data_IF_551226157687
#
_entry.id   IF_551226157687
#
_cell.length_a   1.000
_cell.length_b   1.000
_cell.length_c   1.000
_cell.angle_alpha   90.00
_cell.angle_beta   90.00
_cell.angle_gamma   90.00
#
_symmetry.space_group_name_H-M   'P 1'
#
loop_
_entity.id
_entity.type
_entity.pdbx_description
1 polymer ?
#
# COMPACT_ATOMS: atom_id res chain seq x y z
N UNK A 1 -13.19 -13.37 -17.67
CA UNK A 1 -13.29 -14.96 -16.55
C UNK A 1 -12.59 -14.58 -15.26
N UNK A 2 -12.80 -13.66 -14.62
CA UNK A 2 -12.28 -13.21 -13.27
C UNK A 2 -11.80 -14.59 -12.51
N UNK A 3 -11.22 -14.50 -11.87
CA UNK A 3 -10.88 -15.70 -11.12
C UNK A 3 -11.02 -14.75 -9.53
N UNK A 4 -12.22 -15.32 -9.26
CA UNK A 4 -11.91 -14.88 -7.63
C UNK A 4 -11.06 -15.43 -7.11
N UNK A 5 -9.89 -14.82 -6.91
CA UNK A 5 -9.10 -15.38 -5.74
C UNK A 5 -10.14 -14.37 -4.74
N UNK A 6 -9.82 -15.55 -3.62
CA UNK A 6 -9.68 -14.97 -2.28
C UNK A 6 -9.40 -13.65 -1.91
N UNK A 7 -10.27 -12.70 -1.13
CA UNK A 7 -9.34 -11.43 -0.76
C UNK A 7 -7.79 -11.34 -0.27
N UNK A 8 -7.10 -11.46 -0.58
CA UNK A 8 -5.78 -11.38 -0.34
C UNK A 8 -5.71 -10.33 0.59
N UNK A 9 -5.20 -11.18 2.20
CA UNK A 9 -5.12 -9.63 2.80
C UNK A 9 -3.78 -8.46 2.42
N UNK A 10 -4.54 -7.57 3.04
CA UNK A 10 -3.75 -6.44 2.79
C UNK A 10 -2.34 -6.42 2.72
N UNK A 11 -2.08 -7.20 3.94
CA UNK A 11 -0.52 -7.46 3.89
C UNK A 11 0.50 -8.32 2.91
N UNK A 12 -0.77 -9.18 2.19
CA UNK A 12 -0.30 -9.75 1.00
C UNK A 12 -0.11 -9.41 -0.30
N UNK A 13 -1.27 -8.41 -0.05
CA UNK A 13 -0.99 -7.81 -1.42
C UNK A 13 -0.14 -6.58 -1.68
N UNK A 14 0.12 -6.29 -0.50
CA UNK A 14 1.34 -5.13 0.05
C UNK A 14 2.80 -6.25 0.56
N UNK A 15 3.48 -6.56 0.08
CA UNK A 15 4.29 -7.67 1.05
C UNK A 15 5.60 -6.49 0.82
N UNK A 16 6.51 -6.84 2.39
CA UNK A 16 7.13 -5.93 2.88
C UNK A 16 8.55 -6.04 2.38
N UNK A 17 9.34 -4.65 1.59
CA UNK A 17 10.60 -4.76 0.59
C UNK A 17 10.32 -4.99 -0.64
N UNK A 18 8.85 -5.05 -0.88
CA UNK A 18 8.89 -5.39 -2.60
C UNK A 18 8.27 -4.13 -3.15
N UNK A 19 8.73 -3.31 -4.22
CA UNK A 19 7.63 -2.78 -5.16
C UNK A 19 6.55 -3.73 -6.07
N UNK A 20 4.92 -3.38 -5.84
CA UNK A 20 3.86 -3.58 -6.30
C UNK A 20 3.28 -3.26 -7.50
N UNK A 21 3.13 -3.76 -8.40
CA UNK A 21 2.54 -2.74 -9.49
C UNK A 21 1.30 -2.47 -8.85
N UNK A 22 0.80 -1.40 -9.67
CA UNK A 22 -0.75 -0.27 -8.71
C UNK A 22 -1.12 0.35 -9.66
N UNK A 23 -2.52 0.37 -10.23
CA UNK A 23 -2.99 1.42 -11.19
C UNK A 23 -4.10 2.24 -10.21
N UNK A 24 -3.66 3.38 -10.74
CA UNK A 24 -4.49 4.48 -10.63
C UNK A 24 -5.46 4.97 -11.76
N UNK A 25 -6.51 4.93 -11.25
CA UNK A 25 -7.49 5.90 -12.43
C UNK A 25 -7.69 6.83 -11.88
N UNK A 26 -7.10 7.67 -12.98
CA UNK A 26 -7.38 9.67 -12.87
C UNK A 26 -8.02 10.12 -13.82
N UNK A 27 -9.27 11.28 -13.45
CA UNK A 27 -9.47 11.42 -15.16
C UNK A 27 -10.01 10.84 -16.31
N UNK A 28 -10.19 9.60 -15.76
CA UNK A 28 -10.93 8.57 -16.65
C UNK A 28 -9.56 7.44 -17.23
N UNK A 29 -8.54 7.89 -17.26
CA UNK A 29 -7.12 7.06 -17.34
C UNK A 29 -6.14 6.28 -16.11
N UNK A 30 -6.39 5.38 -16.82
CA UNK A 30 -5.49 4.33 -15.95
C UNK A 30 -3.89 4.77 -15.65
N UNK A 31 -3.12 5.18 -14.70
CA UNK A 31 -2.08 5.08 -14.89
C UNK A 31 -1.31 3.74 -14.19
N UNK A 32 -0.44 3.32 -14.77
CA UNK A 32 0.24 2.73 -14.15
C UNK A 32 1.63 3.07 -13.01
N UNK A 33 1.70 2.61 -12.08
CA UNK A 33 2.77 3.06 -10.75
C UNK A 33 2.96 1.87 -10.06
N UNK A 34 3.39 2.18 -8.72
CA UNK A 34 3.73 1.11 -7.44
C UNK A 34 3.77 1.51 -6.33
N UNK A 35 3.79 0.45 -5.44
CA UNK A 35 3.83 1.01 -3.94
C UNK A 35 4.33 0.16 -3.43
N UNK A 36 5.61 0.88 -2.43
CA UNK A 36 6.19 -0.18 -1.69
C UNK A 36 6.19 -0.13 -0.16
N UNK A 37 5.96 -1.32 0.03
CA UNK A 37 5.61 -1.47 1.58
C UNK A 37 7.16 -1.25 2.34
N UNK A 38 7.88 -0.80 2.76
CA UNK A 38 9.00 -1.14 3.67
C UNK A 38 9.35 -0.38 5.39
N UNK A 39 10.37 -1.29 5.41
CA UNK A 39 10.30 -1.01 7.05
C UNK A 39 10.91 0.44 7.32
N UNK A 40 12.31 0.82 6.70
CA UNK A 40 12.83 2.20 6.78
C UNK A 40 13.11 2.51 5.40
N UNK A 41 13.34 3.70 4.81
CA UNK A 41 13.61 4.32 4.00
C UNK A 41 14.82 4.14 3.23
N UNK A 42 14.99 3.55 2.33
CA UNK A 42 16.06 3.63 1.20
C UNK A 42 16.00 5.02 0.25
N UNK A 43 17.34 4.75 -0.04
CA UNK A 43 17.70 5.89 -1.51
C UNK A 43 17.16 5.50 -2.68
N UNK A 44 17.13 4.16 -3.06
CA UNK A 44 16.95 3.78 -4.20
C UNK A 44 15.15 3.85 -4.29
N UNK A 45 14.47 4.34 -3.33
CA UNK A 45 13.09 4.78 -3.51
C UNK A 45 12.74 6.01 -4.20
N UNK A 46 13.77 6.98 -3.59
CA UNK A 46 13.96 8.30 -3.81
C UNK A 46 14.29 8.57 -5.38
N UNK A 47 15.16 7.56 -6.45
CA UNK A 47 15.56 8.08 -7.42
C UNK A 47 14.73 8.19 -8.56
N UNK A 48 14.77 8.39 -9.75
CA UNK A 48 13.44 8.83 -10.91
C UNK A 48 13.14 7.79 -11.35
N UNK A 49 11.79 8.05 -11.52
CA UNK A 49 11.20 6.49 -12.40
C UNK A 49 11.28 6.71 -13.60
N UNK A 50 11.65 5.51 -14.47
CA UNK A 50 11.76 5.03 -15.40
C UNK A 50 10.34 4.01 -16.40
N UNK A 51 10.54 4.23 -17.29
CA UNK A 51 9.75 3.16 -18.01
C UNK A 51 7.88 3.93 -18.14
N UNK A 52 7.31 2.86 -17.78
CA UNK A 52 6.02 3.58 -18.26
C UNK A 52 5.39 3.08 -16.44
N UNK A 53 6.52 3.74 -15.75
CA UNK A 53 6.32 4.14 -13.86
C UNK A 53 5.37 5.54 -13.70
N UNK A 54 4.55 6.06 -13.59
CA UNK A 54 3.91 7.52 -13.52
C UNK A 54 3.66 7.59 -12.05
N UNK A 55 3.92 6.96 -11.13
CA UNK A 55 3.90 7.27 -9.54
C UNK A 55 4.47 6.40 -8.85
N UNK A 56 5.09 6.39 -7.89
CA UNK A 56 5.87 5.29 -6.59
C UNK A 56 5.28 6.17 -4.86
N UNK A 57 4.58 5.18 -4.66
CA UNK A 57 3.91 5.47 -3.00
C UNK A 57 4.87 4.23 -2.36
N UNK A 58 6.02 5.14 -0.89
CA UNK A 58 6.22 4.17 0.02
C UNK A 58 5.38 4.63 0.62
N UNK A 59 5.30 3.30 1.27
CA UNK A 59 4.43 2.89 2.98
C UNK A 59 5.35 2.60 3.90
N UNK A 60 6.19 3.59 5.09
CA UNK A 60 7.28 2.68 5.67
C UNK A 60 6.17 2.58 6.87
N UNK A 61 7.34 1.40 7.75
CA UNK A 61 6.38 0.84 8.72
C UNK A 61 6.74 1.13 9.84
N UNK A 62 8.31 2.31 10.11
CA UNK A 62 8.71 3.12 11.02
C UNK A 62 9.28 4.64 10.66
N UNK A 63 8.84 5.09 11.40
CA UNK A 63 9.54 6.54 11.13
C UNK A 63 10.72 6.62 12.39
N UNK A 64 12.08 6.72 11.56
CA UNK A 64 13.21 7.05 12.88
C UNK A 64 13.01 8.63 12.48
N UNK A 65 14.05 8.65 13.93
CA UNK A 65 13.95 10.17 13.86
C UNK A 65 14.82 11.19 13.42
N UNK A 66 14.53 12.12 12.43
CA UNK A 66 15.16 12.69 11.85
C UNK A 66 15.19 12.08 10.19
N UNK A 67 14.29 11.43 10.30
CA UNK A 67 14.03 10.70 8.48
C UNK A 67 13.82 11.77 7.73
N UNK A 68 14.31 12.57 6.85
CA UNK A 68 14.17 13.69 5.67
C UNK A 68 14.75 12.60 4.27
N UNK A 69 13.61 11.99 3.82
CA UNK A 69 14.10 11.43 2.60
C UNK A 69 14.46 12.32 1.68
N UNK A 70 15.26 11.66 0.76
CA UNK A 70 16.04 12.86 -0.15
C UNK A 70 15.22 12.38 -1.66
N UNK A 71 14.06 12.95 -2.05
CA UNK A 71 13.15 12.27 -3.01
C UNK A 71 13.72 13.22 -4.11
N UNK A 72 14.21 12.55 -5.71
CA UNK A 72 14.44 12.80 -6.90
C UNK A 72 13.62 13.41 -7.38
N UNK A 73 12.67 11.94 -7.62
CA UNK A 73 11.02 12.05 -8.62
C UNK A 73 10.02 12.97 -7.73
N UNK A 74 9.68 13.75 -8.31
CA UNK A 74 8.43 14.48 -7.99
C UNK A 74 7.08 13.82 -7.67
N UNK A 75 7.34 12.62 -9.26
CA UNK A 75 6.35 11.71 -8.64
C UNK A 75 5.97 10.41 -7.10
N UNK A 76 7.36 10.80 -7.11
CA UNK A 76 7.37 9.79 -5.62
C UNK A 76 6.87 10.58 -4.59
N UNK A 77 6.03 9.78 -3.54
CA UNK A 77 5.28 9.64 -2.27
C UNK A 77 5.92 9.13 -0.82
N UNK A 78 6.72 9.68 -0.09
CA UNK A 78 6.89 8.49 0.88
C UNK A 78 6.05 8.84 2.25
N UNK A 79 4.81 7.88 2.35
CA UNK A 79 4.07 7.80 4.12
C UNK A 79 4.71 7.64 5.26
N UNK A 80 4.62 8.26 5.83
CA UNK A 80 5.80 8.28 7.32
C UNK A 80 4.44 7.73 8.39
N UNK A 81 4.48 6.93 9.30
CA UNK A 81 3.54 6.80 10.29
C UNK A 81 3.96 7.96 11.22
N UNK A 82 2.75 8.14 12.16
CA UNK A 82 2.95 9.02 13.52
C UNK A 82 4.11 8.24 14.17
N UNK A 83 5.19 9.13 15.17
CA UNK A 83 6.02 8.88 15.86
C UNK A 83 5.24 8.69 17.45
N UNK A 84 6.13 7.29 17.56
CA UNK A 84 5.49 6.49 18.53
C UNK A 84 5.71 5.25 18.97
N UNK A 85 5.32 4.67 20.16
CA UNK A 85 5.48 3.64 20.51
C UNK A 85 4.11 2.66 20.43
N UNK A 86 4.04 1.78 19.75
CA UNK A 86 2.75 1.24 18.87
C UNK A 86 2.59 -0.07 19.42
N UNK A 87 2.37 -0.40 20.96
CA UNK A 87 2.61 -1.63 21.82
C UNK A 87 1.74 -2.43 20.86
N UNK A 88 0.28 -1.92 20.99
CA UNK A 88 -0.81 -2.81 20.34
C UNK A 88 -0.77 -3.33 19.03
N UNK A 89 -0.27 -2.47 18.23
CA UNK A 89 0.45 -2.72 17.30
C UNK A 89 1.26 -3.70 17.07
N UNK A 90 2.42 -3.56 17.80
CA UNK A 90 2.99 -4.32 17.37
C UNK A 90 2.81 -5.93 18.07
N UNK A 91 1.72 -6.30 18.69
CA UNK A 91 1.25 -7.08 19.57
C UNK A 91 0.24 -8.27 18.86
N UNK A 92 -0.66 -7.52 17.78
CA UNK A 92 -0.99 -7.69 16.88
C UNK A 92 -0.42 -8.24 15.38
N UNK A 93 0.66 -7.76 15.39
CA UNK A 93 1.98 -7.87 14.22
C UNK A 93 2.13 -9.23 14.51
N UNK A 94 2.16 -8.97 15.47
CA UNK A 94 3.33 -10.77 16.28
C UNK A 94 2.09 -11.62 16.04
N UNK A 95 1.16 -11.61 16.55
CA UNK A 95 -0.25 -12.70 16.82
C UNK A 95 -0.56 -12.89 15.44
N UNK A 96 -0.63 -12.48 14.04
CA UNK A 96 -0.69 -12.27 12.77
C UNK A 96 -0.06 -13.52 12.16
N UNK A 97 1.22 -12.96 12.63
CA UNK A 97 2.81 -13.66 12.11
C UNK A 97 2.52 -15.49 12.66
N UNK A 98 2.47 -15.53 14.10
CA UNK A 98 2.39 -16.64 15.22
C UNK A 98 0.84 -17.66 14.52
N UNK A 99 -0.02 -16.73 14.23
CA UNK A 99 -1.33 -17.57 13.26
C UNK A 99 -1.29 -17.92 12.38
N UNK A 100 -0.49 -16.92 11.24
CA UNK A 100 -0.41 -17.51 9.85
C UNK A 100 0.66 -18.80 10.00
N UNK A 101 2.04 -18.77 10.95
CA UNK A 101 2.82 -19.67 11.16
C UNK A 101 1.82 -21.18 11.38
N UNK A 102 1.09 -20.82 12.81
CA UNK A 102 0.17 -22.29 12.92
C UNK A 102 -0.40 -22.30 11.95
N UNK A 103 -1.41 -21.59 10.46
CA UNK A 103 -2.08 -22.18 9.74
C UNK A 103 -1.47 -23.22 9.12
N UNK A 104 -0.45 -22.77 8.61
CA UNK A 104 0.43 -23.23 7.57
C UNK A 104 0.97 -25.11 7.98
N UNK A 105 1.12 -25.08 9.63
CA UNK A 105 1.34 -26.65 9.77
C UNK A 105 0.02 -27.35 9.53
N UNK A 106 -1.66 -26.97 10.10
CA UNK A 106 -2.56 -26.99 9.60
C UNK A 106 -2.90 -27.91 7.85
N UNK A 107 -2.17 -26.81 7.18
CA UNK A 107 -2.74 -27.12 5.81
C UNK A 107 -2.13 -28.45 5.12
N UNK A 108 -0.81 -29.36 5.92
CA UNK A 108 -0.93 -30.55 5.52
C UNK A 108 -1.31 -31.67 6.05
N UNK A 109 -2.54 -31.34 6.71
CA UNK A 109 -3.01 -32.45 7.11
C UNK A 109 -4.97 -32.31 6.82
N UNK A 110 -4.80 -33.71 6.60
CA UNK A 110 -6.28 -34.07 5.80
C UNK A 110 -7.37 -34.51 6.70
N UNK A 111 -7.32 -34.10 8.03
CA UNK A 111 -8.15 -35.20 8.99
C UNK A 111 -9.70 -33.67 8.74
N UNK A 112 -11.02 -34.12 9.32
CA UNK A 112 -12.14 -32.99 9.37
C UNK A 112 -11.57 -32.59 10.59
N UNK A 113 -11.12 -32.64 11.75
CA UNK A 113 -10.74 -32.07 12.76
C UNK A 113 -9.75 -30.80 12.12
N UNK A 114 -8.83 -30.87 11.34
CA UNK A 114 -7.99 -30.63 11.32
C UNK A 114 -8.46 -29.05 9.91
N UNK A 115 -9.91 -29.73 9.42
CA UNK A 115 -10.35 -28.70 8.75
C UNK A 115 -11.00 -27.41 9.69
N UNK A 116 -11.85 -27.71 10.88
CA UNK A 116 -12.25 -27.17 11.57
C UNK A 116 -11.36 -26.01 12.27
N UNK A 117 -10.21 -26.31 12.36
CA UNK A 117 -9.21 -25.52 13.45
C UNK A 117 -8.52 -24.55 11.90
N UNK A 118 -8.40 -25.07 10.63
CA UNK A 118 -8.13 -24.21 9.35
C UNK A 118 -9.21 -23.38 9.40
N UNK A 119 -10.46 -23.36 9.69
CA UNK A 119 -11.59 -22.45 9.62
C UNK A 119 -11.65 -21.41 10.45
N UNK A 120 -11.24 -22.02 11.90
CA UNK A 120 -10.99 -21.07 13.06
C UNK A 120 -9.80 -20.35 13.25
N UNK A 121 -9.02 -20.84 12.57
CA UNK A 121 -7.65 -20.20 12.54
C UNK A 121 -7.86 -18.75 11.10
N UNK A 122 -8.17 -18.93 10.04
CA UNK A 122 -8.86 -18.10 9.14
C UNK A 122 -9.63 -17.02 9.61
N UNK A 123 -10.42 -16.82 10.47
CA UNK A 123 -11.42 -16.20 11.28
C UNK A 123 -10.83 -15.53 12.30
N UNK A 124 -9.75 -15.91 12.83
CA UNK A 124 -9.02 -15.33 13.76
C UNK A 124 -8.04 -14.24 13.18
N UNK A 125 -7.55 -14.60 11.54
CA UNK A 125 -7.07 -14.12 11.07
C UNK A 125 -7.12 -12.67 10.69
N UNK A 126 -8.35 -12.81 10.19
CA UNK A 126 -9.42 -11.88 9.29
C UNK A 126 -9.73 -10.89 10.28
N UNK A 127 -9.84 -11.51 11.65
CA UNK A 127 -10.14 -9.92 12.86
C UNK A 127 -9.07 -9.52 13.29
N UNK A 128 -7.49 -10.57 13.24
CA UNK A 128 -6.63 -9.60 13.15
C UNK A 128 -6.13 -8.47 12.37
N UNK A 129 -6.49 -8.85 11.01
CA UNK A 129 -5.91 -8.07 10.04
C UNK A 129 -6.51 -6.88 9.89
N UNK A 130 -8.22 -6.96 10.15
CA UNK A 130 -9.04 -5.56 10.16
C UNK A 130 -8.53 -4.70 11.52
N UNK A 131 -8.28 -5.54 12.50
CA UNK A 131 -7.99 -4.60 13.95
C UNK A 131 -6.03 -3.99 13.24
N UNK A 132 -5.45 -4.06 12.65
CA UNK A 132 -4.22 -3.88 12.53
C UNK A 132 -4.06 -2.81 11.64
N UNK A 133 -4.67 -3.06 10.30
CA UNK A 133 -5.41 -2.31 9.22
C UNK A 133 -6.28 -1.15 10.10
N UNK A 134 -6.78 -1.18 10.77
CA UNK A 134 -7.47 0.39 11.72
C UNK A 134 -6.35 0.81 12.35
N UNK A 135 -5.30 0.16 13.31
CA UNK A 135 -4.03 0.86 13.88
C UNK A 135 -3.42 1.54 12.80
N UNK A 136 -3.01 0.64 11.67
CA UNK A 136 -2.02 1.93 10.71
C UNK A 136 -2.99 2.73 9.90
N UNK A 137 -4.04 2.71 9.57
CA UNK A 137 -4.97 3.63 9.31
C UNK A 137 -4.82 4.98 10.45
N UNK A 138 -4.69 4.80 11.03
CA UNK A 138 -4.96 5.90 12.47
C UNK A 138 -3.54 5.99 12.48
N UNK A 139 -2.81 5.34 12.31
CA UNK A 139 -1.25 6.12 12.82
C UNK A 139 -0.43 6.16 11.39
N UNK A 140 -0.99 6.56 10.33
CA UNK A 140 -0.69 7.06 9.02
C UNK A 140 -1.71 8.53 8.66
N UNK A 141 -2.61 8.20 8.99
CA UNK A 141 -3.78 9.48 9.18
C UNK A 141 -2.92 10.55 10.13
N UNK A 142 -2.74 10.58 10.96
CA UNK A 142 -1.45 10.62 12.36
C UNK A 142 -0.30 11.58 11.88
N UNK A 143 0.34 10.57 10.94
CA UNK A 143 1.46 10.56 10.03
C UNK A 143 1.87 11.96 9.15
N UNK A 144 2.56 11.62 8.77
CA UNK A 144 3.22 13.08 7.37
C UNK A 144 3.52 12.16 6.29
N UNK A 145 3.07 12.49 4.95
CA UNK A 145 3.33 12.65 3.53
C UNK A 145 4.64 13.38 3.26
N UNK A 146 5.78 12.86 2.57
CA UNK A 146 6.68 14.04 2.16
C UNK A 146 6.73 13.26 0.69
N UNK A 147 6.51 14.17 -0.45
CA UNK A 147 6.37 14.24 -1.49
C UNK A 147 7.71 15.12 -2.37
N UNK A 148 8.56 14.59 -3.86
CA UNK A 148 9.38 15.18 -3.94
C UNK A 148 9.08 16.33 -4.64
N UNK A 149 7.88 17.18 -4.39
CA UNK A 149 7.45 18.42 -4.44
C UNK A 149 7.19 19.10 -3.32
N UNK A 150 7.02 20.41 -3.39
CA UNK A 150 7.06 21.31 -2.10
C UNK A 150 5.95 21.34 -1.67
N UNK A 151 4.83 20.42 -1.80
CA UNK A 151 3.28 20.62 -1.61
C UNK A 151 3.29 18.82 -0.74
N UNK A 152 2.09 19.14 0.10
CA UNK A 152 1.92 17.14 0.79
C UNK A 152 0.74 16.89 1.10
N UNK A 153 0.13 16.20 0.74
CA UNK A 153 -1.63 16.12 0.88
C UNK A 153 -1.37 15.62 2.18
N UNK A 154 -2.98 16.21 2.79
CA UNK A 154 -3.24 16.00 4.07
C UNK A 154 -3.07 14.54 4.41
N UNK A 155 -2.59 13.97 5.40
CA UNK A 155 -2.64 12.49 5.83
C UNK A 155 -3.98 11.94 6.14
N UNK A 156 -4.86 12.61 7.06
CA UNK A 156 -6.27 12.53 7.33
C UNK A 156 -7.35 12.34 6.47
N UNK A 157 -6.77 12.90 5.37
CA UNK A 157 -7.55 12.89 4.10
C UNK A 157 -6.99 11.92 3.16
N UNK A 158 -6.06 11.64 3.27
CA UNK A 158 -5.03 10.21 2.17
C UNK A 158 -6.02 8.65 3.00
N UNK A 159 -5.77 8.65 4.20
CA UNK A 159 -5.93 7.57 4.80
C UNK A 159 -6.88 7.26 5.85
N UNK A 160 -7.78 8.56 5.88
CA UNK A 160 -9.15 7.83 5.54
C UNK A 160 -9.84 6.75 5.39
N UNK A 161 -10.30 5.85 6.41
CA UNK A 161 -11.42 4.79 5.58
C UNK A 161 -10.37 3.43 6.16
N UNK A 162 -10.91 2.67 5.78
CA UNK A 162 -10.37 0.87 6.21
C UNK A 162 -10.21 0.22 4.77
N UNK A 163 -9.71 1.26 3.54
CA UNK A 163 -9.35 0.29 2.27
C UNK A 163 -7.64 0.38 1.81
N UNK A 164 -7.05 -0.19 1.75
CA UNK A 164 -5.15 0.14 1.34
C UNK A 164 -5.60 0.74 -0.41
N UNK A 165 -5.83 0.06 -0.76
CA UNK A 165 -6.60 0.54 -2.12
C UNK A 165 -7.25 1.92 -2.55
N UNK A 166 -8.23 2.38 -1.47
CA UNK A 166 -8.31 3.81 -1.84
C UNK A 166 -7.36 4.73 -1.36
N UNK A 167 -6.48 4.31 -0.27
CA UNK A 167 -5.27 4.93 0.34
C UNK A 167 -4.45 5.41 -0.70
N UNK A 168 -3.73 4.26 -0.96
CA UNK A 168 -2.95 4.39 -2.01
C UNK A 168 -3.47 5.44 -3.73
N UNK A 169 -4.41 4.75 -3.92
CA UNK A 169 -5.13 5.60 -5.12
C UNK A 169 -4.96 7.56 -4.67
N UNK A 170 -5.79 7.58 -3.40
CA UNK A 170 -5.36 9.00 -3.20
C UNK A 170 -4.12 9.25 -3.38
N UNK A 171 -2.91 9.02 -2.56
CA UNK A 171 -1.68 9.51 -2.95
C UNK A 171 -1.37 9.76 -4.63
N UNK A 172 -1.78 8.30 -4.94
CA UNK A 172 -1.14 8.86 -6.44
C UNK A 172 -1.74 9.65 -7.23
N UNK A 173 -3.87 9.83 -7.10
CA UNK A 173 -4.19 10.63 -8.31
C UNK A 173 -4.06 12.21 -7.17
N UNK A 174 -3.09 12.70 -6.09
CA UNK A 174 -2.35 13.41 -5.67
C UNK A 174 -1.03 13.69 -6.64
N UNK A 175 0.10 12.52 -6.51
CA UNK A 175 1.35 12.44 -7.18
C UNK A 175 0.84 13.42 -8.85
N UNK A 176 -0.30 12.48 -9.35
CA UNK A 176 -0.63 12.82 -10.73
C UNK A 176 -1.21 14.37 -11.05
N UNK A 177 -1.78 14.80 -10.67
CA UNK A 177 -2.21 16.35 -10.71
C UNK A 177 -1.50 16.93 -10.35
N UNK A 178 -0.18 16.81 -8.94
CA UNK A 178 0.85 17.45 -8.80
C UNK A 178 1.86 17.85 -9.93
N UNK A 179 1.88 16.42 -10.29
CA UNK A 179 3.46 16.11 -11.54
C UNK A 179 2.96 16.90 -12.84
N UNK A 180 1.29 16.44 -13.09
CA UNK A 180 1.27 17.17 -14.51
C UNK A 180 -0.11 17.74 -13.86
N UNK A 181 -0.24 19.12 -14.01
CA UNK A 181 -1.73 19.43 -14.32
C UNK A 181 -2.18 19.95 -15.05
N UNK A 182 -1.70 19.93 -16.64
CA UNK A 182 -2.67 19.64 -17.36
C UNK A 182 -3.00 18.40 -18.17
N UNK A 183 -3.48 17.22 -17.19
CA UNK A 183 -3.68 15.87 -17.63
C UNK A 183 -5.16 16.22 -18.52
N UNK A 184 -4.93 15.37 -19.92
CA UNK A 184 -4.33 13.51 -19.61
C UNK A 184 -2.80 14.30 -20.13
N UNK A 185 -1.45 13.25 -19.72
CA UNK A 185 -0.53 13.60 -20.29
C UNK A 185 -0.70 12.56 -21.31
N UNK A 186 -0.22 12.99 -22.79
CA UNK A 186 -0.05 12.38 -23.71
C UNK A 186 0.74 11.30 -24.11
N UNK A 187 0.14 9.86 -23.28
CA UNK A 187 0.52 8.94 -23.52
C UNK A 187 1.01 8.36 -24.81
N UNK A 188 1.12 8.84 -25.72
CA UNK A 188 1.07 8.28 -27.34
C UNK A 188 0.00 7.14 -27.31
N UNK A 189 -0.85 6.97 -26.61
CA UNK A 189 -2.14 6.36 -26.90
C UNK A 189 -3.06 6.40 -28.39
N UNK A 190 -2.66 5.97 -29.10
CA UNK A 190 -3.18 5.15 -30.69
C UNK A 190 -4.25 5.17 -29.95
N UNK A 191 -5.73 5.64 -30.27
CA UNK A 191 -6.57 5.46 -29.84
C UNK A 191 -6.80 4.54 -30.85
N UNK A 192 -7.68 3.14 -31.05
CA UNK A 192 -7.92 2.02 -32.30
C UNK A 192 -9.44 3.50 -32.64
N UNK A 193 -9.02 3.64 -33.39
CA UNK A 193 -9.96 3.98 -34.65
C UNK A 193 -11.13 3.54 -35.25
N UNK A 194 -12.26 2.98 -34.48
CA UNK A 194 -12.92 1.97 -34.87
C UNK A 194 -13.61 2.64 -35.54
N UNK A 195 -13.42 1.97 -37.59
CA UNK A 195 -14.14 2.32 -38.43
C UNK A 195 -15.41 1.91 -38.21
N UNK A 196 -16.55 2.89 -38.57
CA UNK A 196 -18.21 2.58 -38.55
C UNK A 196 -17.97 3.51 -40.38
#
# INVERSE_FOLDING_TARGET
MTIYGEPRVWLEQFPLGEAVPFRCQHLGIDYPGEVVRADTWSPRWGNTLDGDIYFRVVLLRQRRGGLEPMIRDPRTAVCLPAPGRYRRRSRLASEVSTTRETQAVYLTQQDTEAALIRTTLRRRLDELEEQLLGEDSVRYSEGQIIAGNDMSPQPQVIFAGMDPHAWFSRVAAWLLRSAWPQLPVDCGLKWPVEAY
#
